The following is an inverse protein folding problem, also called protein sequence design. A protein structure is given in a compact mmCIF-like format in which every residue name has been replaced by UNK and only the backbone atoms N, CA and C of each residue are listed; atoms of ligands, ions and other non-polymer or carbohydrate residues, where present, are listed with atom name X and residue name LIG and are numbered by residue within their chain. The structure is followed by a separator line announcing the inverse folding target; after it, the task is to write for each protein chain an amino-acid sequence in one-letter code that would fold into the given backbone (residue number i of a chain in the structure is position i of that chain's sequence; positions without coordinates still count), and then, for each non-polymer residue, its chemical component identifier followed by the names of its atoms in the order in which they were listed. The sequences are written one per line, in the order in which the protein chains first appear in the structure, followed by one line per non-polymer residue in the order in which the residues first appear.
data_IF_055741913699
#
_entry.id   IF_055741913699
#
_cell.length_a   1.000
_cell.length_b   1.000
_cell.length_c   1.000
_cell.angle_alpha   90.00
_cell.angle_beta   90.00
_cell.angle_gamma   90.00
#
_symmetry.space_group_name_H-M   'P 1'
#
loop_
_entity.id
_entity.type
_entity.pdbx_description
1 polymer ?
#
# COMPACT_ATOMS: atom_id res chain seq x y z
N UNK A 1 47.54 36.72 45.50
CA UNK A 1 45.98 37.33 45.05
C UNK A 1 46.28 37.22 43.72
N UNK A 2 45.11 36.66 43.02
CA UNK A 2 45.28 36.56 41.27
C UNK A 2 43.30 36.42 41.34
N UNK A 3 43.73 37.25 40.31
CA UNK A 3 41.79 36.85 39.61
C UNK A 3 41.38 36.35 38.58
N UNK A 4 40.65 35.23 38.32
CA UNK A 4 40.83 34.84 37.50
C UNK A 4 39.23 35.22 36.23
N UNK A 5 39.90 35.92 35.15
CA UNK A 5 39.22 36.17 33.87
C UNK A 5 37.93 35.37 33.34
N UNK A 6 37.21 35.89 32.68
CA UNK A 6 35.61 35.81 32.45
C UNK A 6 35.63 34.59 31.71
N UNK A 7 35.19 33.19 31.84
CA UNK A 7 34.93 32.32 31.12
C UNK A 7 34.14 32.57 29.72
N UNK A 8 34.68 32.39 28.24
CA UNK A 8 33.72 33.20 26.88
C UNK A 8 32.91 31.56 27.18
N UNK A 9 31.86 31.76 27.87
CA UNK A 9 30.55 29.98 26.66
C UNK A 9 30.24 30.34 25.44
N UNK A 10 30.98 29.56 24.51
CA UNK A 10 30.51 29.53 22.86
C UNK A 10 29.14 29.09 23.40
N UNK A 11 27.73 29.60 23.38
CA UNK A 11 26.42 29.26 22.95
C UNK A 11 26.10 28.90 21.79
N UNK A 12 26.37 27.58 21.72
CA UNK A 12 25.62 26.88 19.95
C UNK A 12 24.45 27.20 19.87
N UNK A 13 24.23 28.06 18.80
CA UNK A 13 22.64 27.75 18.47
C UNK A 13 22.61 26.74 17.60
N UNK A 14 22.13 25.35 18.88
CA UNK A 14 21.56 24.42 17.50
C UNK A 14 19.73 24.91 16.89
N UNK A 15 20.19 25.01 15.86
CA UNK A 15 18.99 25.48 14.81
C UNK A 15 18.23 23.87 14.59
N UNK A 16 17.41 24.40 15.37
CA UNK A 16 16.00 22.62 15.74
C UNK A 16 15.05 23.13 14.30
N UNK A 17 15.64 23.29 12.89
CA UNK A 17 14.56 23.62 11.92
C UNK A 17 14.36 22.05 11.48
N UNK A 18 13.15 22.14 12.51
CA UNK A 18 12.07 21.19 11.49
C UNK A 18 11.84 21.65 10.30
N UNK A 19 12.80 21.18 9.45
CA UNK A 19 11.80 21.27 7.63
C UNK A 19 10.31 20.96 7.70
N UNK A 20 9.41 22.45 7.69
CA UNK A 20 7.99 22.27 7.31
C UNK A 20 7.73 21.18 5.96
N UNK A 21 7.54 20.64 5.83
CA UNK A 21 6.63 19.57 4.60
C UNK A 21 6.07 20.70 4.05
N UNK A 22 6.85 21.07 2.56
CA UNK A 22 6.03 21.83 1.72
C UNK A 22 4.37 21.01 0.73
N UNK A 23 3.87 22.23 1.28
CA UNK A 23 2.70 22.02 0.80
C UNK A 23 2.38 21.28 -0.58
N UNK A 24 1.51 20.47 -0.97
CA UNK A 24 1.50 19.31 -1.97
C UNK A 24 0.49 20.53 -3.05
N UNK A 25 1.23 20.85 -4.30
CA UNK A 25 0.45 21.54 -5.06
C UNK A 25 -1.22 21.56 -5.29
N UNK A 26 -1.97 21.74 -5.60
CA UNK A 26 -3.34 21.53 -5.49
C UNK A 26 -3.69 20.43 -6.71
N UNK A 27 -2.89 21.04 -7.78
CA UNK A 27 -3.35 20.86 -8.78
C UNK A 27 -2.80 19.07 -8.73
N UNK A 28 -1.97 18.48 -8.21
CA UNK A 28 -1.02 17.12 -7.62
C UNK A 28 -2.59 17.18 -6.86
N UNK A 29 -3.02 17.17 -6.16
CA UNK A 29 -4.05 16.50 -4.95
C UNK A 29 -5.47 16.39 -5.91
N UNK A 30 -5.65 16.97 -7.03
CA UNK A 30 -6.52 17.04 -7.88
C UNK A 30 -6.55 15.79 -9.04
N UNK A 31 -5.28 15.86 -9.65
CA UNK A 31 -4.90 14.20 -10.60
C UNK A 31 -5.41 13.09 -9.52
N UNK A 32 -4.86 12.97 -8.23
CA UNK A 32 -4.90 11.98 -7.49
C UNK A 32 -6.35 11.73 -7.18
N UNK A 33 -7.41 12.58 -6.97
CA UNK A 33 -8.55 12.28 -6.64
C UNK A 33 -9.13 11.38 -8.03
N UNK A 34 -8.85 11.87 -9.40
CA UNK A 34 -9.39 12.17 -10.66
C UNK A 34 -8.70 10.44 -10.80
N UNK A 35 -7.69 10.29 -10.41
CA UNK A 35 -7.02 8.65 -10.51
C UNK A 35 -7.49 7.87 -9.44
N UNK A 36 -7.96 8.12 -8.10
CA UNK A 36 -8.88 7.51 -7.49
C UNK A 36 -10.21 7.08 -7.75
N UNK A 37 -10.75 8.03 -8.64
CA UNK A 37 -12.20 7.77 -9.43
C UNK A 37 -12.13 6.92 -10.37
N UNK A 38 -11.19 7.07 -11.15
CA UNK A 38 -10.89 5.94 -12.41
C UNK A 38 -10.57 4.36 -11.67
N UNK A 39 -9.98 4.32 -10.51
CA UNK A 39 -9.29 3.09 -10.16
C UNK A 39 -10.31 2.23 -9.53
N UNK A 40 -11.21 3.22 -8.99
CA UNK A 40 -12.59 2.88 -8.33
C UNK A 40 -13.64 2.39 -9.53
N UNK A 41 -13.31 2.82 -10.76
CA UNK A 41 -14.67 2.10 -11.91
C UNK A 41 -13.93 1.04 -12.55
N UNK A 42 -12.23 1.11 -12.49
CA UNK A 42 -12.10 -0.22 -13.54
C UNK A 42 -12.21 -1.42 -12.81
N UNK A 43 -11.82 -1.43 -11.36
CA UNK A 43 -12.18 -2.64 -9.56
C UNK A 43 -13.59 -2.49 -10.12
N UNK A 44 -14.89 -1.94 -10.19
CA UNK A 44 -15.91 -2.48 -10.48
C UNK A 44 -16.53 -3.48 -11.27
N UNK A 45 -15.10 -3.01 -12.24
CA UNK A 45 -15.59 -4.06 -13.62
C UNK A 45 -14.81 -5.03 -13.46
N UNK A 46 -14.24 -5.51 -12.33
CA UNK A 46 -13.22 -6.95 -12.52
C UNK A 46 -11.88 -6.26 -12.47
N UNK A 47 -11.40 -5.18 -12.70
CA UNK A 47 -9.88 -5.03 -13.74
C UNK A 47 -8.85 -5.09 -12.02
N UNK A 48 -7.79 -5.24 -11.92
CA UNK A 48 -6.94 -4.97 -11.19
C UNK A 48 -6.41 -4.02 -11.90
N UNK A 49 -5.72 -3.62 -10.23
CA UNK A 49 -5.50 -1.73 -10.81
C UNK A 49 -3.85 -1.65 -9.83
N UNK A 50 -3.10 -2.78 -9.68
CA UNK A 50 -1.64 -2.83 -10.14
C UNK A 50 -1.10 -2.08 -8.19
N UNK A 51 -2.17 -1.67 -7.64
CA UNK A 51 -2.06 -1.21 -6.00
C UNK A 51 -1.67 -2.02 -5.06
N UNK A 52 -1.10 -3.06 -5.40
CA UNK A 52 -0.48 -4.17 -4.69
C UNK A 52 -0.12 -5.10 -5.28
N UNK A 53 1.13 -5.93 -4.89
CA UNK A 53 1.07 -7.53 -5.18
C UNK A 53 -0.11 -8.44 -5.33
N UNK A 54 -0.18 -9.33 -5.87
CA UNK A 54 -1.43 -10.14 -6.28
C UNK A 54 -0.98 -11.44 -5.06
N UNK A 55 -2.08 -11.68 -4.07
CA UNK A 55 -2.19 -12.64 -3.33
C UNK A 55 -2.41 -14.08 -3.88
N UNK A 56 -1.17 -14.95 -2.85
CA UNK A 56 -1.27 -16.35 -2.42
C UNK A 56 -1.74 -16.23 -0.98
N UNK A 57 -2.88 -17.24 -0.86
CA UNK A 57 -3.30 -17.77 0.45
C UNK A 57 -2.24 -18.90 0.99
N UNK A 58 -1.04 -18.96 1.92
CA UNK A 58 -0.37 -19.65 2.31
C UNK A 58 -1.12 -21.03 3.21
N UNK A 59 -2.07 -20.93 3.64
CA UNK A 59 -2.79 -22.16 4.34
C UNK A 59 -3.32 -22.66 3.35
N UNK A 60 -4.38 -22.51 2.48
CA UNK A 60 -5.75 -23.46 1.59
C UNK A 60 -5.21 -23.26 0.03
N UNK A 61 -4.15 -22.50 -0.28
CA UNK A 61 -3.64 -22.41 -1.53
C UNK A 61 -4.20 -21.83 -2.70
N UNK A 62 -5.20 -20.52 -2.15
CA UNK A 62 -6.41 -20.02 -3.09
C UNK A 62 -4.77 -19.10 -3.77
N UNK A 63 -5.00 -18.38 -5.02
CA UNK A 63 -4.20 -17.41 -5.15
C UNK A 63 -4.92 -16.67 -6.25
N UNK A 64 -4.35 -15.28 -6.73
CA UNK A 64 -4.91 -14.03 -7.62
C UNK A 64 -3.89 -14.58 -8.55
N UNK A 65 -4.72 -13.96 -9.95
CA UNK A 65 -3.83 -13.85 -10.59
C UNK A 65 -4.57 -12.80 -11.67
N UNK A 66 -4.15 -12.00 -12.73
CA UNK A 66 -4.71 -11.17 -13.70
C UNK A 66 -4.60 -11.97 -15.23
N UNK A 67 -5.59 -11.34 -15.86
CA UNK A 67 -5.77 -12.14 -17.21
C UNK A 67 -4.81 -11.64 -18.13
N UNK A 68 -5.37 -11.53 -19.47
CA UNK A 68 -4.09 -10.76 -20.28
C UNK A 68 -5.50 -9.67 -20.74
N UNK A 69 -6.64 -9.50 -20.16
CA UNK A 69 -7.19 -8.19 -20.80
C UNK A 69 -7.50 -7.85 -19.26
N UNK A 70 -6.68 -7.84 -17.99
CA UNK A 70 -6.54 -7.18 -16.87
C UNK A 70 -7.60 -7.27 -15.42
N UNK A 71 -8.73 -8.71 -15.89
CA UNK A 71 -9.01 -9.29 -14.84
C UNK A 71 -8.64 -9.82 -13.85
N UNK A 72 -9.05 -9.18 -12.61
CA UNK A 72 -8.58 -9.65 -11.22
C UNK A 72 -9.01 -11.46 -11.15
N UNK A 73 -8.80 -12.59 -11.59
CA UNK A 73 -9.76 -14.11 -10.88
C UNK A 73 -8.56 -14.53 -9.94
N UNK A 74 -9.31 -15.48 -9.49
CA UNK A 74 -8.76 -16.61 -7.94
C UNK A 74 -9.24 -17.89 -8.64
N UNK A 75 -7.69 -18.54 -8.41
CA UNK A 75 -8.25 -20.49 -8.35
C UNK A 75 -6.89 -20.60 -7.27
N UNK A 76 -7.48 -21.90 -6.93
CA UNK A 76 -6.56 -23.31 -6.12
C UNK A 76 -5.39 -23.52 -6.92
N UNK A 77 -3.92 -23.09 -6.55
CA UNK A 77 -2.62 -23.15 -6.80
C UNK A 77 -2.78 -24.56 -7.46
N UNK A 78 -3.20 -25.75 -7.15
CA UNK A 78 -2.83 -27.07 -7.48
C UNK A 78 -4.15 -27.60 -8.36
N UNK A 79 -5.13 -26.75 -9.04
CA UNK A 79 -6.26 -26.85 -10.24
C UNK A 79 -5.48 -26.88 -11.58
N UNK A 80 -6.39 -27.87 -11.62
CA UNK A 80 -6.08 -27.97 -13.61
C UNK A 80 -6.82 -27.31 -14.20
N UNK A 81 -8.07 -26.78 -14.09
CA UNK A 81 -8.92 -25.72 -14.39
C UNK A 81 -7.96 -24.53 -14.26
N UNK A 82 -7.73 -23.79 -14.65
CA UNK A 82 -7.42 -22.05 -14.52
C UNK A 82 -9.00 -21.45 -14.27
N UNK A 83 -9.46 -21.35 -13.94
CA UNK A 83 -10.74 -20.63 -14.28
C UNK A 83 -10.92 -20.22 -12.42
N UNK A 84 -11.88 -18.60 -13.10
CA UNK A 84 -11.84 -18.12 -12.03
C UNK A 84 -12.67 -18.67 -11.10
N UNK A 85 -12.72 -18.94 -9.74
CA UNK A 85 -13.73 -19.37 -9.30
C UNK A 85 -14.40 -18.31 -8.47
N UNK A 86 -14.06 -17.28 -8.78
CA UNK A 86 -14.89 -15.96 -8.22
C UNK A 86 -15.10 -15.64 -6.95
N UNK A 87 -13.89 -16.03 -6.10
CA UNK A 87 -13.63 -15.49 -4.49
C UNK A 87 -12.82 -14.35 -4.56
N UNK A 88 -12.72 -13.49 -3.65
CA UNK A 88 -11.90 -12.44 -3.77
C UNK A 88 -11.57 -12.00 -2.22
N UNK A 89 -10.12 -11.73 -2.15
CA UNK A 89 -9.60 -11.53 -1.07
C UNK A 89 -9.73 -10.05 -0.60
N UNK A 90 -10.40 -10.13 0.98
CA UNK A 90 -11.21 -9.09 1.45
C UNK A 90 -10.24 -7.97 2.07
N UNK A 91 -10.10 -6.79 2.02
CA UNK A 91 -8.80 -6.34 3.19
C UNK A 91 -9.81 -5.67 4.53
N UNK A 92 -8.61 -6.13 5.44
CA UNK A 92 -9.28 -6.17 7.13
C UNK A 92 -8.42 -4.90 7.24
N UNK A 93 -7.37 -4.43 6.75
CA UNK A 93 -6.55 -2.97 6.99
C UNK A 93 -5.83 -2.84 5.55
N UNK A 94 -5.29 -1.60 6.06
CA UNK A 94 -4.19 -1.12 4.11
C UNK A 94 -3.30 -2.29 4.03
N UNK A 95 -2.88 -2.86 4.79
CA UNK A 95 -1.37 -4.12 4.46
C UNK A 95 -2.34 -5.85 4.60
N UNK A 96 -3.22 -5.60 5.05
CA UNK A 96 -3.76 -7.16 5.45
C UNK A 96 -4.80 -7.54 4.83
N UNK A 97 -5.03 -8.47 3.93
CA UNK A 97 -6.44 -9.09 3.10
C UNK A 97 -6.69 -10.46 4.15
N UNK A 98 -8.24 -10.90 4.31
CA UNK A 98 -8.93 -12.12 4.39
C UNK A 98 -9.05 -13.07 3.39
N UNK A 99 -8.63 -14.15 3.41
CA UNK A 99 -8.73 -14.98 2.26
C UNK A 99 -10.04 -15.81 2.86
N UNK A 100 -10.58 -15.74 1.48
CA UNK A 100 -12.06 -15.71 1.48
C UNK A 100 -12.98 -17.04 1.77
N UNK A 101 -11.50 -18.08 1.31
CA UNK A 101 -11.65 -19.71 1.55
C UNK A 101 -11.50 -20.28 2.85
N UNK A 102 -10.74 -19.78 3.39
CA UNK A 102 -10.05 -20.10 5.21
C UNK A 102 -10.31 -19.21 5.86
N UNK A 103 -10.53 -17.94 5.80
CA UNK A 103 -9.83 -16.67 7.03
C UNK A 103 -9.10 -16.33 7.00
N UNK A 104 -7.57 -17.44 6.55
CA UNK A 104 -5.99 -16.82 6.83
C UNK A 104 -5.69 -15.41 6.22
N UNK A 105 -5.30 -14.53 7.56
CA UNK A 105 -4.77 -13.29 6.87
C UNK A 105 -3.39 -12.81 6.03
N UNK A 106 -3.70 -12.52 4.77
CA UNK A 106 -2.22 -12.12 4.46
C UNK A 106 -1.62 -10.99 4.54
N UNK A 107 -0.18 -10.57 4.56
CA UNK A 107 0.33 -9.33 4.39
C UNK A 107 0.37 -9.38 3.06
N UNK A 108 -0.61 -7.92 2.29
CA UNK A 108 0.21 -7.17 1.22
C UNK A 108 1.41 -6.74 0.82
N UNK A 109 2.25 -7.02 -0.16
CA UNK A 109 2.86 -6.00 -0.59
C UNK A 109 2.33 -4.36 -1.11
N UNK A 110 2.52 -3.61 -0.58
CA UNK A 110 1.77 -1.92 -1.90
C UNK A 110 2.57 -1.56 -2.41
N UNK A 111 2.46 -1.35 -3.66
CA UNK A 111 2.85 -0.54 -4.45
C UNK A 111 3.00 0.96 -4.50
#
# INVERSE_FOLDING_TARGET
MTRPGPHRQAKSRVVSGRRQPRSVPRELVELFRKLAKVKAQVRALGIFTDDRELLECPNCGLLEDVTAKGLLVTYPKDSVDLKDCGLRFRPVDETRFACPKCGTRIKAVIL
#
